data_IF_043976004100
#
_entry.id   IF_043976004100
#
_cell.length_a   1.000
_cell.length_b   1.000
_cell.length_c   1.000
_cell.angle_alpha   90.00
_cell.angle_beta   90.00
_cell.angle_gamma   90.00
#
_symmetry.space_group_name_H-M   'P 1'
#
loop_
_entity.id
_entity.type
_entity.pdbx_description
1 polymer ?
#
# COMPACT_ATOMS: atom_id res chain seq x y z
N UNK A 1 11.94 -27.88 10.77
CA UNK A 1 13.00 -28.57 10.27
C UNK A 1 14.63 -28.27 11.15
N UNK A 2 15.35 -28.85 11.41
CA UNK A 2 16.37 -28.46 12.04
C UNK A 2 17.52 -28.00 11.29
N UNK A 3 17.88 -26.21 11.51
CA UNK A 3 19.00 -25.90 10.49
C UNK A 3 20.09 -25.70 11.23
N UNK A 4 21.21 -25.11 10.66
CA UNK A 4 22.69 -24.58 11.01
C UNK A 4 22.30 -23.01 11.14
N UNK A 5 23.00 -22.29 11.46
CA UNK A 5 23.13 -21.26 12.31
C UNK A 5 23.04 -20.26 10.60
N UNK A 6 24.49 -20.29 10.16
CA UNK A 6 24.72 -19.70 9.24
C UNK A 6 23.46 -19.83 8.07
N UNK A 7 22.84 -21.50 7.75
CA UNK A 7 22.34 -21.59 6.73
C UNK A 7 20.76 -20.83 6.98
N UNK A 8 20.41 -20.86 8.12
CA UNK A 8 19.07 -20.19 8.79
C UNK A 8 19.28 -18.55 8.36
N UNK A 9 20.59 -17.99 8.47
CA UNK A 9 20.76 -16.83 8.37
C UNK A 9 20.29 -16.13 6.88
N UNK A 10 21.13 -17.24 5.92
CA UNK A 10 21.19 -16.89 4.52
C UNK A 10 19.65 -17.22 4.12
N UNK A 11 19.02 -17.71 4.55
CA UNK A 11 17.70 -17.97 4.17
C UNK A 11 16.95 -17.12 4.82
N UNK A 12 17.10 -16.26 6.11
CA UNK A 12 16.26 -14.96 6.38
C UNK A 12 16.55 -13.76 5.37
N UNK A 13 17.86 -13.54 5.47
CA UNK A 13 17.94 -12.94 4.73
C UNK A 13 17.45 -12.74 3.35
N UNK A 14 17.49 -13.81 2.35
CA UNK A 14 16.93 -14.19 0.89
C UNK A 14 15.35 -13.91 1.09
N UNK A 15 14.90 -14.50 2.09
CA UNK A 15 13.28 -14.03 2.26
C UNK A 15 12.92 -12.52 2.89
N UNK A 16 13.77 -12.15 3.30
CA UNK A 16 13.76 -10.67 3.75
C UNK A 16 13.68 -9.81 2.01
N UNK A 17 15.10 -10.37 1.30
CA UNK A 17 14.90 -9.21 -0.03
C UNK A 17 13.57 -9.53 -0.46
N UNK A 18 13.37 -10.84 -0.68
CA UNK A 18 12.01 -11.33 -1.73
C UNK A 18 10.84 -10.54 -1.15
N UNK A 19 10.64 -10.53 -0.06
CA UNK A 19 9.55 -9.73 0.76
C UNK A 19 9.66 -8.60 0.72
N UNK A 20 11.17 -7.50 0.77
CA UNK A 20 10.93 -6.17 0.44
C UNK A 20 10.77 -6.13 -0.85
N UNK A 21 10.80 -7.05 -2.21
CA UNK A 21 10.73 -6.81 -3.42
C UNK A 21 8.83 -6.77 -3.43
N UNK A 22 8.58 -7.46 -3.08
CA UNK A 22 7.06 -7.97 -3.25
C UNK A 22 5.95 -7.23 -2.38
N UNK A 23 6.96 -6.12 -1.21
CA UNK A 23 5.82 -4.95 -0.78
C UNK A 23 5.64 -3.80 -1.98
N UNK A 24 7.27 -3.72 -2.16
CA UNK A 24 7.53 -2.81 -2.98
C UNK A 24 6.58 -2.78 -4.70
N UNK A 25 6.37 -4.11 -5.04
CA UNK A 25 5.55 -4.54 -5.95
C UNK A 25 4.27 -3.79 -5.75
N UNK A 26 3.65 -4.05 -4.49
CA UNK A 26 2.18 -4.32 -4.18
C UNK A 26 2.38 -2.53 -4.00
N UNK A 27 2.98 -1.41 -3.22
CA UNK A 27 2.76 -0.58 -2.90
C UNK A 27 2.70 0.32 -4.49
N UNK A 28 3.73 -0.16 -5.24
CA UNK A 28 3.45 0.25 -6.89
C UNK A 28 2.21 0.43 -7.59
N UNK A 29 1.29 -1.07 -7.25
CA UNK A 29 0.20 -0.34 -8.01
C UNK A 29 -0.72 0.52 -7.16
N UNK A 30 -0.93 0.34 -5.62
CA UNK A 30 -1.21 1.37 -4.98
C UNK A 30 -1.23 2.68 -5.37
N UNK A 31 0.09 2.89 -5.30
CA UNK A 31 0.52 4.48 -6.02
C UNK A 31 0.37 4.64 -7.07
N UNK A 32 0.01 3.43 -8.64
CA UNK A 32 -0.11 3.63 -9.47
C UNK A 32 -1.91 3.97 -9.75
N UNK A 33 -2.61 3.45 -9.00
CA UNK A 33 -3.87 3.99 -8.70
C UNK A 33 -4.39 5.02 -7.92
N UNK A 34 -3.75 5.25 -7.05
CA UNK A 34 -3.71 6.77 -6.60
C UNK A 34 -3.83 7.67 -7.39
N UNK A 35 -3.21 7.77 -8.40
CA UNK A 35 -2.37 8.86 -9.38
C UNK A 35 -3.64 8.78 -10.51
N UNK A 36 -3.95 8.09 -10.43
CA UNK A 36 -5.02 7.40 -11.57
C UNK A 36 -6.26 8.45 -11.07
N UNK A 37 -6.58 8.18 -9.66
CA UNK A 37 -7.63 9.15 -9.30
C UNK A 37 -7.25 10.61 -9.12
N UNK A 38 -6.03 10.48 -8.98
CA UNK A 38 -5.48 12.39 -8.69
C UNK A 38 -5.71 13.28 -10.02
N UNK A 39 -5.57 11.58 -11.27
CA UNK A 39 -5.75 12.60 -12.57
C UNK A 39 -7.19 12.82 -12.70
N UNK A 40 -8.03 11.58 -12.28
CA UNK A 40 -9.47 11.73 -12.45
C UNK A 40 -10.21 13.37 -11.76
N UNK A 41 -9.52 12.87 -10.47
CA UNK A 41 -10.46 14.04 -9.59
C UNK A 41 -10.08 15.56 -10.49
N UNK A 42 -8.68 15.92 -10.72
CA UNK A 42 -8.02 17.49 -11.41
C UNK A 42 -8.80 17.28 -12.71
N UNK A 43 -8.87 16.13 -13.37
CA UNK A 43 -9.57 16.64 -15.06
C UNK A 43 -11.03 16.66 -14.46
N UNK A 44 -12.03 16.46 -13.77
CA UNK A 44 -13.18 16.65 -13.37
C UNK A 44 -13.24 18.13 -12.40
N UNK A 45 -12.45 18.36 -11.98
CA UNK A 45 -12.34 19.59 -11.14
C UNK A 45 -12.25 21.02 -12.41
N UNK A 46 -11.51 20.50 -13.17
CA UNK A 46 -10.81 21.24 -14.28
C UNK A 46 -12.21 21.71 -15.15
N UNK A 47 -12.44 20.33 -15.70
CA UNK A 47 -13.89 20.67 -16.78
C UNK A 47 -15.14 21.44 -15.66
N UNK A 48 -14.87 21.30 -15.09
CA UNK A 48 -16.24 21.69 -13.96
C UNK A 48 -15.86 23.42 -13.83
N UNK A 49 -14.50 24.36 -13.89
CA UNK A 49 -14.35 25.19 -13.90
C UNK A 49 -14.57 26.05 -15.08
N UNK A 50 -14.28 25.38 -16.40
CA UNK A 50 -15.17 25.72 -17.78
C UNK A 50 -15.90 26.37 -17.68
N UNK A 51 -16.42 27.74 -18.17
CA UNK A 51 -17.80 28.24 -18.69
C UNK A 51 -18.05 27.91 -19.81
N UNK A 52 -19.32 27.27 -19.30
CA UNK A 52 -19.90 27.09 -20.76
C UNK A 52 -20.21 28.29 -21.91
N UNK A 53 -20.58 29.42 -20.74
CA UNK A 53 -20.81 30.36 -21.94
C UNK A 53 -19.88 31.10 -22.93
N UNK A 54 -18.86 30.61 -22.71
CA UNK A 54 -17.35 30.86 -23.49
C UNK A 54 -17.63 30.37 -24.91
N UNK A 55 -18.03 29.04 -24.58
CA UNK A 55 -18.11 28.47 -26.18
C UNK A 55 -19.77 28.98 -26.98
N UNK A 56 -20.27 29.55 -26.17
CA UNK A 56 -21.92 29.07 -26.76
C UNK A 56 -21.83 31.06 -27.37
N UNK A 57 -20.93 31.80 -27.20
CA UNK A 57 -21.15 32.79 -27.58
C UNK A 57 -20.72 33.13 -29.37
N UNK A 58 -20.18 32.09 -30.15
CA UNK A 58 -19.71 31.72 -31.64
C UNK A 58 -20.97 31.46 -32.03
N UNK A 59 -21.42 32.62 -32.65
CA UNK A 59 -22.24 32.72 -34.02
C UNK A 59 -23.50 31.69 -34.23
N UNK A 60 -24.49 32.17 -34.45
CA UNK A 60 -25.96 31.82 -35.28
C UNK A 60 -25.99 30.97 -36.35
N UNK A 61 -26.47 29.83 -36.10
CA UNK A 61 -26.74 29.01 -37.04
C UNK A 61 -28.08 28.76 -37.30
N UNK A 62 -28.74 28.71 -38.84
CA UNK A 62 -29.65 28.78 -38.57
C UNK A 62 -30.08 27.33 -39.35
N UNK A 63 -30.46 26.54 -38.45
CA UNK A 63 -31.10 25.27 -38.81
C UNK A 63 -31.72 24.20 -37.68
N UNK A 64 -32.70 24.60 -37.36
CA UNK A 64 -34.04 23.57 -36.75
C UNK A 64 -33.48 22.83 -35.97
N UNK A 65 -32.61 22.74 -35.04
CA UNK A 65 -32.68 22.03 -34.01
C UNK A 65 -34.10 22.24 -32.87
N UNK A 66 -35.13 21.36 -32.27
CA UNK A 66 -35.86 21.62 -31.80
C UNK A 66 -35.62 22.49 -30.73
N UNK A 67 -36.07 23.70 -30.20
CA UNK A 67 -35.62 24.05 -28.85
C UNK A 67 -35.71 23.14 -27.87
N UNK A 68 -34.78 22.62 -26.80
CA UNK A 68 -35.06 22.16 -26.16
C UNK A 68 -35.96 22.74 -24.68
N UNK A 69 -36.77 21.85 -24.24
CA UNK A 69 -38.04 22.43 -23.14
C UNK A 69 -37.18 23.41 -21.75
N UNK A 70 -37.71 24.09 -21.57
CA UNK A 70 -37.41 25.06 -20.64
C UNK A 70 -37.22 24.21 -19.17
N UNK A 71 -37.69 23.09 -18.80
CA UNK A 71 -37.79 22.31 -17.85
C UNK A 71 -36.63 21.73 -18.39
N UNK A 72 -36.11 20.86 -18.98
CA UNK A 72 -34.92 20.42 -19.49
C UNK A 72 -33.41 21.28 -19.39
N UNK A 73 -34.08 22.31 -19.81
CA UNK A 73 -32.52 23.55 -19.39
C UNK A 73 -32.82 23.94 -17.58
N UNK A 74 -33.51 23.87 -17.22
CA UNK A 74 -33.76 24.29 -15.94
C UNK A 74 -32.78 22.69 -15.09
N UNK A 75 -33.41 21.77 -15.49
CA UNK A 75 -33.01 20.43 -15.09
C UNK A 75 -31.22 20.37 -15.41
N UNK A 76 -30.97 20.60 -16.49
CA UNK A 76 -29.42 20.30 -16.84
C UNK A 76 -28.67 21.05 -16.23
N UNK A 77 -28.86 22.42 -15.86
CA UNK A 77 -28.55 23.67 -14.89
C UNK A 77 -28.39 23.44 -13.39
N UNK A 78 -29.28 22.36 -13.26
CA UNK A 78 -28.98 22.01 -11.29
C UNK A 78 -28.03 21.22 -11.18
N UNK A 79 -28.62 19.97 -12.78
CA UNK A 79 -27.39 18.52 -12.73
C UNK A 79 -26.15 19.12 -12.76
N UNK A 80 -25.57 20.19 -13.69
CA UNK A 80 -24.35 20.46 -13.45
C UNK A 80 -23.69 21.21 -12.56
N UNK A 81 -24.84 22.14 -12.09
CA UNK A 81 -24.62 22.92 -10.27
C UNK A 81 -24.04 21.86 -9.00
N UNK A 82 -24.65 20.79 -8.94
CA UNK A 82 -24.40 19.34 -8.08
C UNK A 82 -23.06 18.33 -8.70
N UNK A 83 -22.73 18.53 -10.13
CA UNK A 83 -21.50 18.19 -10.17
C UNK A 83 -20.67 18.76 -9.98
N UNK A 84 -20.43 20.03 -10.35
CA UNK A 84 -19.45 21.10 -10.15
C UNK A 84 -19.05 21.01 -8.36
N UNK A 85 -20.35 21.31 -7.48
CA UNK A 85 -20.02 21.47 -6.22
C UNK A 85 -19.20 19.66 -5.63
N UNK A 86 -19.74 18.77 -6.41
CA UNK A 86 -18.88 17.65 -5.94
C UNK A 86 -17.64 17.54 -6.43
N UNK A 87 -16.94 18.18 -7.97
CA UNK A 87 -16.20 18.26 -8.30
C UNK A 87 -14.84 19.05 -7.29
N UNK A 88 -15.22 19.63 -7.34
CA UNK A 88 -14.57 21.14 -6.13
C UNK A 88 -14.30 20.41 -4.47
N UNK A 89 -15.68 19.33 -4.09
CA UNK A 89 -15.51 18.50 -3.09
C UNK A 89 -14.68 17.59 -3.27
N UNK A 90 -14.08 17.15 -3.68
CA UNK A 90 -13.50 15.76 -4.23
C UNK A 90 -12.06 16.15 -4.69
N UNK A 91 -11.94 17.78 -4.93
CA UNK A 91 -10.44 18.06 -5.55
C UNK A 91 -9.71 18.61 -4.37
N UNK A 92 -10.53 19.09 -3.24
CA UNK A 92 -10.41 19.46 -1.93
C UNK A 92 -10.06 18.95 -0.81
N UNK A 93 -10.34 17.44 -1.14
CA UNK A 93 -10.24 16.33 -0.24
C UNK A 93 -9.08 15.50 -0.52
N UNK A 94 -8.40 15.55 -2.08
CA UNK A 94 -7.54 14.93 -2.32
C UNK A 94 -6.29 14.84 -1.62
N UNK A 95 -5.85 15.68 -0.77
CA UNK A 95 -4.90 15.60 -0.08
C UNK A 95 -5.10 14.68 1.57
N UNK A 96 -6.33 15.10 2.26
CA UNK A 96 -6.47 13.85 3.05
C UNK A 96 -6.53 12.30 2.84
N UNK A 97 -7.28 12.35 1.30
CA UNK A 97 -7.13 10.78 0.50
C UNK A 97 -5.81 10.09 0.44
N UNK A 98 -4.66 10.93 -0.54
CA UNK A 98 -3.51 10.49 -0.23
C UNK A 98 -3.01 10.22 1.17
N UNK A 99 -2.98 10.69 2.42
CA UNK A 99 -2.73 10.50 3.75
C UNK A 99 -3.21 9.15 4.01
N UNK A 100 -4.34 9.09 4.09
CA UNK A 100 -5.23 8.31 4.19
C UNK A 100 -4.72 6.73 3.81
N UNK A 101 -4.14 6.68 2.65
CA UNK A 101 -3.51 5.60 1.51
C UNK A 101 -1.97 5.79 2.15
N UNK A 102 -1.56 6.64 2.38
CA UNK A 102 -0.08 6.26 3.06
C UNK A 102 -0.14 5.86 4.59
N UNK A 103 -1.44 6.08 5.43
CA UNK A 103 -1.82 5.00 6.62
C UNK A 103 -2.27 3.89 6.53
N UNK A 104 -3.03 3.35 5.60
CA UNK A 104 -2.97 2.15 5.28
C UNK A 104 -1.73 1.35 4.71
N UNK A 105 -0.87 1.85 3.72
CA UNK A 105 0.50 1.05 3.59
C UNK A 105 1.06 0.85 4.66
N UNK A 106 1.55 1.98 5.59
CA UNK A 106 2.02 1.67 6.75
C UNK A 106 1.30 1.21 8.02
N UNK A 107 0.07 0.95 8.24
CA UNK A 107 -0.43 0.38 9.04
C UNK A 107 -0.56 -1.15 8.58
N UNK A 108 -0.62 -1.59 7.41
CA UNK A 108 -0.05 -2.88 6.91
C UNK A 108 1.11 -3.30 6.76
N UNK A 109 2.09 -2.83 6.71
CA UNK A 109 3.24 -3.27 7.03
C UNK A 109 3.67 -3.45 8.51
N UNK A 110 3.03 -2.60 9.23
CA UNK A 110 2.88 -2.24 10.85
C UNK A 110 2.23 -3.93 11.38
N UNK A 111 1.08 -4.39 11.05
CA UNK A 111 0.85 -5.65 11.24
C UNK A 111 1.41 -6.89 10.20
N UNK A 112 1.91 -7.07 8.95
CA UNK A 112 2.52 -7.53 8.69
C UNK A 112 3.88 -8.38 9.54
N UNK A 113 4.64 -7.27 9.87
CA UNK A 113 5.75 -7.08 10.95
C UNK A 113 5.50 -7.93 12.10
N UNK A 114 4.22 -7.65 12.75
CA UNK A 114 3.95 -8.16 14.06
C UNK A 114 3.42 -9.69 13.72
N UNK A 115 2.52 -9.87 12.78
CA UNK A 115 2.24 -11.17 12.32
C UNK A 115 3.84 -12.08 12.70
N UNK A 116 4.50 -11.78 11.75
CA UNK A 116 5.45 -12.16 11.40
C UNK A 116 6.29 -12.83 12.61
N UNK A 117 6.76 -11.80 13.19
CA UNK A 117 7.32 -11.94 14.51
C UNK A 117 6.87 -13.07 15.71
N UNK A 118 5.39 -12.61 15.80
CA UNK A 118 4.43 -13.27 16.57
C UNK A 118 4.23 -14.95 15.71
N UNK A 119 4.21 -15.01 14.52
CA UNK A 119 4.46 -16.61 13.93
C UNK A 119 5.94 -17.27 14.33
N UNK A 120 7.42 -16.50 14.09
CA UNK A 120 8.26 -16.84 14.76
C UNK A 120 8.40 -17.27 16.06
N UNK A 121 8.21 -16.09 16.75
CA UNK A 121 7.88 -16.74 18.49
C UNK A 121 7.30 -18.07 18.42
N UNK A 122 5.98 -18.12 18.30
CA UNK A 122 5.29 -19.37 18.40
C UNK A 122 5.89 -20.72 17.65
N UNK A 123 6.60 -20.59 16.67
CA UNK A 123 7.20 -21.55 16.16
C UNK A 123 8.93 -22.06 16.88
N UNK A 124 9.76 -21.18 17.79
CA UNK A 124 10.62 -21.35 19.03
C UNK A 124 9.94 -21.79 20.14
N UNK A 125 8.74 -21.65 20.39
CA UNK A 125 8.22 -22.06 21.62
C UNK A 125 7.15 -23.32 21.86
N UNK A 126 7.13 -23.54 20.23
CA UNK A 126 6.57 -25.36 20.00
C UNK A 126 7.87 -26.24 20.57
N UNK A 127 6.67 -27.16 21.48
CA UNK A 127 7.54 -28.27 21.78
C UNK A 127 8.07 -29.09 20.57
N UNK A 128 9.13 -29.49 20.67
CA UNK A 128 9.87 -30.62 19.85
C UNK A 128 10.32 -31.82 20.48
N UNK A 129 10.60 -32.71 19.36
CA UNK A 129 11.89 -33.45 19.71
C UNK A 129 13.38 -33.49 19.03
N UNK A 130 13.20 -32.36 18.37
CA UNK A 130 14.59 -31.70 17.64
C UNK A 130 14.21 -30.47 17.59
N UNK A 131 15.86 -29.63 18.07
CA UNK A 131 15.58 -28.13 18.22
C UNK A 131 15.30 -27.72 17.07
N UNK A 132 15.56 -26.03 17.00
CA UNK A 132 15.45 -25.14 15.83
C UNK A 132 16.59 -25.16 15.05
N UNK A 133 18.25 -25.20 15.73
CA UNK A 133 19.01 -25.00 15.99
C UNK A 133 19.81 -26.31 16.14
N UNK A 134 20.54 -26.64 14.96
CA UNK A 134 21.98 -27.37 15.55
C UNK A 134 22.46 -27.04 16.40
N UNK A 135 23.59 -27.94 16.92
CA UNK A 135 24.35 -27.43 18.19
C UNK A 135 25.64 -28.29 18.19
N UNK A 136 26.62 -27.86 18.20
CA UNK A 136 27.91 -29.39 17.91
C UNK A 136 28.05 -28.85 19.63
N UNK A 137 28.69 -30.29 20.12
CA UNK A 137 29.07 -29.95 21.90
C UNK A 137 30.68 -30.68 21.22
N UNK A 138 31.85 -30.06 21.85
CA UNK A 138 33.30 -30.44 21.97
C UNK A 138 33.54 -30.34 23.25
N UNK A 139 34.17 -31.56 23.63
CA UNK A 139 34.94 -32.26 24.83
C UNK A 139 35.95 -31.98 24.41
N UNK A 140 36.87 -31.23 25.57
CA UNK A 140 38.84 -30.57 25.67
C UNK A 140 38.73 -31.02 27.49
N UNK A 141 39.93 -31.40 27.20
CA UNK A 141 40.83 -31.20 28.53
C UNK A 141 40.66 -30.14 29.50
N UNK A 142 40.29 -28.60 28.68
CA UNK A 142 40.03 -27.75 29.17
C UNK A 142 38.40 -27.15 29.75
N UNK A 143 37.38 -28.12 29.62
CA UNK A 143 36.00 -28.34 29.36
C UNK A 143 34.91 -28.53 28.37
N UNK A 144 33.64 -28.33 27.98
CA UNK A 144 32.95 -28.66 27.04
C UNK A 144 32.76 -27.20 26.16
N UNK A 145 32.58 -27.25 25.23
CA UNK A 145 32.26 -26.00 24.33
C UNK A 145 31.25 -26.10 23.47
N UNK A 146 30.40 -25.08 23.30
CA UNK A 146 29.01 -25.41 22.05
C UNK A 146 29.54 -24.72 21.04
N UNK A 147 28.85 -24.83 20.08
CA UNK A 147 28.86 -24.17 18.53
C UNK A 147 27.73 -24.22 17.70
N UNK A 148 27.07 -23.77 17.40
CA UNK A 148 27.22 -22.36 18.43
C UNK A 148 26.31 -22.17 19.44
N UNK A 149 27.40 -20.69 20.58
CA UNK A 149 27.24 -20.46 22.12
C UNK A 149 25.37 -19.65 21.89
N UNK A 150 25.29 -20.01 22.94
CA UNK A 150 23.44 -19.03 23.05
C UNK A 150 23.64 -17.92 22.86
N UNK A 151 24.96 -16.98 22.94
CA UNK A 151 25.54 -15.76 22.78
C UNK A 151 25.32 -15.59 21.24
N UNK A 152 25.77 -16.45 20.55
CA UNK A 152 25.58 -16.34 19.11
C UNK A 152 24.26 -16.49 18.73
N UNK A 153 23.31 -17.42 19.33
CA UNK A 153 22.11 -17.76 18.40
C UNK A 153 21.34 -16.09 19.37
N UNK A 154 21.44 -15.56 20.02
CA UNK A 154 20.87 -14.38 20.51
C UNK A 154 21.49 -13.27 19.59
N UNK A 155 22.33 -13.08 19.24
CA UNK A 155 23.23 -11.73 18.94
C UNK A 155 22.87 -11.92 17.42
N UNK A 156 22.08 -13.40 16.64
CA UNK A 156 21.66 -13.12 15.35
C UNK A 156 20.31 -13.19 15.25
N UNK A 157 19.94 -12.62 16.51
CA UNK A 157 18.20 -12.85 16.53
C UNK A 157 17.54 -11.16 17.01
N UNK A 158 18.83 -10.59 17.08
CA UNK A 158 18.67 -8.79 17.65
C UNK A 158 19.43 -8.20 16.82
#
# INVERSE_FOLDING_TARGET
KTHNKDEFMAIQSDCGVAANAKFEEVVGYVVREVERVMEEVTLNYSISKQDPNAQNMGYADAGGEKAKSLVKIKQEKAEKKVLRARAKLEHSTLSEFIRFVDYMVVETLVSLAVDTTSAFHDELIKPRKSGVFETMVRFSQSGTAFSPTCLEIRDMID
#
